data_IF_371499054377
#
_entry.id   IF_371499054377
#
_cell.length_a   1.000
_cell.length_b   1.000
_cell.length_c   1.000
_cell.angle_alpha   90.00
_cell.angle_beta   90.00
_cell.angle_gamma   90.00
#
_symmetry.space_group_name_H-M   'P 1'
#
loop_
_entity.id
_entity.type
_entity.pdbx_description
1 polymer ?
#
# COMPACT_ATOMS: atom_id res chain seq x y z
N UNK A 1 -12.53 -13.99 4.54
CA UNK A 1 -11.96 -13.78 3.43
C UNK A 1 -11.49 -14.92 2.90
N UNK A 2 -11.91 -15.63 1.65
CA UNK A 2 -11.12 -16.84 1.32
C UNK A 2 -9.39 -16.71 0.40
N UNK A 3 -8.93 -17.88 0.63
CA UNK A 3 -7.90 -17.77 0.07
C UNK A 3 -7.18 -17.24 -1.29
N UNK A 4 -8.48 -17.43 -2.11
CA UNK A 4 -7.97 -16.96 -3.58
C UNK A 4 -8.56 -15.46 -3.50
N UNK A 5 -9.78 -14.96 -2.58
CA UNK A 5 -9.99 -13.66 -2.67
C UNK A 5 -8.42 -12.29 -2.10
N UNK A 6 -7.80 -13.19 -0.91
CA UNK A 6 -6.16 -12.75 -0.24
C UNK A 6 -5.69 -12.83 -1.75
N UNK A 7 -5.59 -13.62 -2.09
CA UNK A 7 -4.33 -13.75 -3.31
C UNK A 7 -4.64 -12.51 -3.99
N UNK A 8 -5.89 -12.58 -4.67
CA UNK A 8 -6.69 -11.02 -5.31
C UNK A 8 -5.73 -9.82 -5.10
N UNK A 9 -6.30 -9.81 -3.75
CA UNK A 9 -5.93 -8.48 -2.76
C UNK A 9 -4.40 -7.61 -3.05
N UNK A 10 -3.88 -8.84 -3.03
CA UNK A 10 -2.29 -9.21 -2.59
C UNK A 10 -2.00 -8.88 -4.28
N UNK A 11 -2.13 -9.31 -4.98
CA UNK A 11 -1.60 -8.73 -5.99
C UNK A 11 -2.27 -7.41 -7.08
N UNK A 12 -3.60 -7.09 -7.18
CA UNK A 12 -4.13 -5.81 -6.64
C UNK A 12 -3.15 -5.02 -5.81
N UNK A 13 -3.27 -5.20 -4.68
CA UNK A 13 -2.21 -4.34 -3.88
C UNK A 13 -0.98 -4.35 -4.28
N UNK A 14 -0.01 -5.09 -4.66
CA UNK A 14 1.11 -5.25 -5.18
C UNK A 14 1.41 -4.03 -6.70
N UNK A 15 0.39 -4.22 -7.73
CA UNK A 15 0.17 -2.73 -8.89
C UNK A 15 -0.16 -1.15 -8.10
N UNK A 16 -0.73 -1.23 -7.58
CA UNK A 16 -1.26 -0.25 -6.86
C UNK A 16 -0.07 0.50 -6.56
N UNK A 17 0.25 -0.84 -5.03
CA UNK A 17 1.64 0.33 -4.32
C UNK A 17 2.97 0.27 -5.03
N UNK A 18 2.85 -0.59 -6.30
CA UNK A 18 4.14 -0.46 -6.88
C UNK A 18 4.37 1.02 -8.06
N UNK A 19 2.93 1.13 -8.69
CA UNK A 19 2.57 2.13 -9.47
C UNK A 19 2.78 3.67 -8.46
N UNK A 20 1.90 3.56 -7.17
CA UNK A 20 1.98 4.79 -6.74
C UNK A 20 3.55 5.27 -5.93
N UNK A 21 4.63 3.98 -5.62
CA UNK A 21 5.74 4.04 -5.65
C UNK A 21 6.44 4.95 -6.56
N UNK A 22 6.32 4.83 -7.39
CA UNK A 22 6.71 5.13 -8.33
C UNK A 22 7.06 6.39 -8.67
N UNK A 23 5.40 6.50 -8.76
CA UNK A 23 5.19 8.48 -9.11
C UNK A 23 5.65 8.84 -7.71
N UNK A 24 5.31 8.91 -6.82
CA UNK A 24 6.18 9.41 -5.45
C UNK A 24 6.96 9.35 -5.52
N UNK A 25 8.06 8.42 -5.70
CA UNK A 25 9.79 8.31 -6.15
C UNK A 25 9.83 9.75 -7.41
N UNK A 26 9.35 9.52 -8.04
CA UNK A 26 9.49 10.53 -9.15
C UNK A 26 9.10 11.90 -8.86
N UNK A 27 8.02 12.46 -7.87
CA UNK A 27 8.22 13.51 -7.40
C UNK A 27 9.64 14.07 -6.33
N UNK A 28 9.31 12.97 -5.40
CA UNK A 28 10.35 13.21 -4.56
C UNK A 28 11.95 13.60 -5.11
N UNK A 29 12.55 12.96 -5.69
CA UNK A 29 13.84 12.82 -6.29
C UNK A 29 13.44 14.36 -7.28
N UNK A 30 12.38 14.63 -8.18
CA UNK A 30 12.55 15.98 -9.01
C UNK A 30 12.31 16.99 -8.00
N UNK A 31 11.84 17.19 -7.09
CA UNK A 31 11.63 18.18 -6.24
C UNK A 31 12.18 18.58 -5.32
N UNK A 32 12.65 17.33 -4.62
CA UNK A 32 13.45 17.17 -2.80
C UNK A 32 15.16 16.99 -2.78
N UNK A 33 15.53 16.03 -4.12
CA UNK A 33 17.13 15.87 -4.72
C UNK A 33 17.04 15.81 -5.73
N UNK A 34 17.07 16.59 -6.71
CA UNK A 34 17.46 16.74 -8.20
C UNK A 34 18.83 16.09 -8.54
N UNK A 35 19.81 16.81 -7.34
CA UNK A 35 21.50 16.41 -8.19
C UNK A 35 21.54 15.42 -7.61
N UNK A 36 20.66 14.46 -6.94
CA UNK A 36 20.60 12.70 -6.40
C UNK A 36 21.06 11.88 -7.94
N UNK A 37 21.71 10.96 -7.96
CA UNK A 37 21.36 9.90 -8.70
C UNK A 37 21.05 8.66 -8.35
N UNK A 38 20.85 7.95 -8.94
CA UNK A 38 20.03 6.63 -8.32
C UNK A 38 20.57 6.19 -9.50
N UNK A 39 20.85 4.73 -9.51
CA UNK A 39 21.31 3.89 -10.40
C UNK A 39 19.74 2.83 -10.57
N UNK A 40 20.11 1.65 -11.65
CA UNK A 40 18.61 0.88 -11.59
C UNK A 40 18.16 0.50 -10.51
N UNK A 41 19.12 0.05 -9.26
CA UNK A 41 18.88 -0.56 -8.29
C UNK A 41 17.85 0.01 -7.59
N UNK A 42 17.22 1.28 -7.02
CA UNK A 42 16.02 1.81 -7.45
C UNK A 42 14.83 0.95 -7.96
N UNK A 43 14.83 0.76 -9.15
CA UNK A 43 13.88 -0.15 -9.47
C UNK A 43 13.56 -1.09 -9.55
N UNK A 44 14.61 -1.73 -9.04
CA UNK A 44 14.28 -3.20 -8.00
C UNK A 44 13.98 -3.21 -6.68
N UNK A 45 14.93 -1.98 -6.29
CA UNK A 45 14.21 -2.08 -4.47
C UNK A 45 12.30 -1.59 -4.56
N UNK A 46 12.24 -0.75 -5.46
CA UNK A 46 10.45 -0.15 -5.35
C UNK A 46 9.87 -1.34 -5.32
N UNK A 47 10.30 -2.30 -6.50
CA UNK A 47 9.72 -3.42 -6.51
C UNK A 47 9.57 -5.02 -5.32
N UNK A 48 10.86 -5.03 -4.96
CA UNK A 48 11.02 -5.69 -3.82
C UNK A 48 10.15 -5.24 -2.50
N UNK A 49 10.10 -3.84 -2.41
CA UNK A 49 9.36 -3.44 -1.51
C UNK A 49 7.68 -3.41 -1.58
N UNK A 50 7.71 -3.03 -2.38
CA UNK A 50 6.19 -3.10 -2.82
C UNK A 50 6.13 -4.72 -2.48
N UNK A 51 6.50 -5.80 -3.19
CA UNK A 51 6.18 -6.71 -2.78
C UNK A 51 6.02 -6.96 -1.25
N UNK A 52 6.95 -6.89 -0.45
CA UNK A 52 7.01 -7.13 0.41
C UNK A 52 6.03 -6.30 1.25
N UNK A 53 5.36 -5.63 0.88
CA UNK A 53 4.05 -4.31 1.92
C UNK A 53 3.02 -5.13 1.36
N UNK A 54 2.94 -5.32 -0.14
CA UNK A 54 1.70 -6.21 -0.57
C UNK A 54 1.55 -7.83 -0.04
N UNK A 55 2.15 -8.27 0.76
CA UNK A 55 2.56 -9.24 1.35
C UNK A 55 2.25 -9.29 2.93
N UNK A 56 2.59 -8.08 3.68
CA UNK A 56 1.66 -7.58 4.54
C UNK A 56 0.26 -7.24 4.50
N UNK A 57 -0.64 -7.64 3.46
CA UNK A 57 -2.36 -7.57 3.43
C UNK A 57 -2.93 -8.51 3.87
N UNK A 58 -1.76 -9.96 4.22
CA UNK A 58 -2.27 -10.58 4.79
C UNK A 58 -2.41 -10.37 6.64
N UNK A 59 -2.11 -9.47 7.08
CA UNK A 59 -2.96 -8.81 8.18
C UNK A 59 -4.07 -9.08 8.07
N UNK A 60 -4.89 -8.65 6.90
CA UNK A 60 -6.73 -8.32 6.70
C UNK A 60 -7.58 -9.81 6.42
N UNK A 61 -6.26 -10.85 6.58
CA UNK A 61 -6.75 -12.16 6.48
C UNK A 61 -7.51 -12.99 7.34
N UNK A 62 -8.87 -12.73 7.20
CA UNK A 62 -9.88 -12.99 8.86
C UNK A 62 -10.66 -14.29 8.20
N UNK A 63 -10.57 -15.70 9.13
CA UNK A 63 -12.05 -16.25 8.72
C UNK A 63 -13.20 -16.26 9.34
N UNK A 64 -13.12 -15.14 9.95
CA UNK A 64 -14.78 -14.58 10.60
C UNK A 64 -14.84 -13.36 10.22
N UNK A 65 -16.11 -12.98 10.14
CA UNK A 65 -16.47 -11.34 9.57
C UNK A 65 -15.74 -10.43 10.89
N UNK A 66 -14.90 -9.41 10.66
CA UNK A 66 -14.40 -8.86 11.52
C UNK A 66 -15.11 -7.74 12.04
N UNK A 67 -15.44 -7.25 13.43
CA UNK A 67 -16.31 -5.84 13.89
C UNK A 67 -15.21 -4.82 13.37
N UNK A 68 -15.81 -3.75 12.80
CA UNK A 68 -15.73 -2.44 12.69
C UNK A 68 -14.34 -1.61 13.61
N UNK A 69 -14.33 -1.92 14.67
CA UNK A 69 -13.13 -2.18 15.60
C UNK A 69 -11.71 -2.77 15.43
N UNK A 70 -11.95 -4.07 15.13
CA UNK A 70 -11.30 -5.18 14.93
C UNK A 70 -10.20 -4.78 13.79
N UNK A 71 -11.64 -4.21 12.59
CA UNK A 71 -10.74 -3.78 10.78
C UNK A 71 -9.47 -2.77 11.10
N UNK A 72 -9.92 -1.76 11.83
CA UNK A 72 -9.29 -0.35 12.05
C UNK A 72 -7.89 -0.68 13.00
N UNK A 73 -7.83 -1.60 14.07
CA UNK A 73 -7.13 -2.23 14.89
C UNK A 73 -5.84 -2.74 13.91
N UNK A 74 -6.38 -3.24 13.19
CA UNK A 74 -5.34 -4.34 12.11
C UNK A 74 -4.73 -3.29 10.67
N UNK A 75 -6.18 -2.28 10.41
CA UNK A 75 -5.25 -1.19 9.19
C UNK A 75 -4.28 -0.52 10.38
N UNK A 76 -4.37 -0.22 11.46
CA UNK A 76 -3.41 0.71 12.41
C UNK A 76 -2.28 -0.10 12.03
N UNK A 77 -2.00 -1.76 12.54
CA UNK A 77 -1.00 -2.68 12.48
C UNK A 77 -0.51 -2.67 11.35
N UNK A 78 -0.92 -2.45 10.21
CA UNK A 78 -0.48 -3.02 8.59
C UNK A 78 0.38 -1.52 8.56
N UNK A 79 -0.10 -0.18 9.08
CA UNK A 79 0.68 0.83 8.58
C UNK A 79 1.74 0.85 9.32
N UNK A 80 1.76 0.68 10.49
CA UNK A 80 3.34 0.49 11.46
C UNK A 80 4.14 -0.44 10.61
N UNK A 81 3.63 -1.44 10.54
CA UNK A 81 4.45 -2.38 9.52
C UNK A 81 5.07 -2.20 8.28
N UNK A 82 4.53 -1.12 7.86
CA UNK A 82 4.51 -0.58 6.56
C UNK A 82 5.60 0.33 6.13
N UNK A 83 5.15 1.46 7.84
CA UNK A 83 6.15 2.06 7.89
C UNK A 83 7.51 1.29 8.50
N UNK A 84 7.55 0.80 9.25
CA UNK A 84 8.85 -0.09 9.58
C UNK A 84 9.83 -0.63 8.70
N UNK A 85 9.03 -1.32 7.41
CA UNK A 85 10.04 -1.57 6.46
C UNK A 85 10.62 -0.70 5.62
N UNK A 86 9.62 0.46 5.28
CA UNK A 86 9.72 1.71 4.85
C UNK A 86 11.16 1.92 4.91
N UNK A 87 11.09 2.66 6.30
CA UNK A 87 12.24 3.30 6.99
C UNK A 87 13.42 2.37 6.83
N UNK A 88 13.23 1.23 7.54
CA UNK A 88 14.44 0.15 7.62
C UNK A 88 15.61 0.53 6.55
N UNK A 89 14.29 0.14 5.26
CA UNK A 89 14.58 0.14 3.42
C UNK A 89 15.49 1.81 3.21
N UNK A 90 14.75 2.54 3.55
CA UNK A 90 15.61 3.75 3.22
C UNK A 90 17.13 4.04 3.64
N UNK A 91 17.11 3.80 5.17
CA UNK A 91 18.35 3.50 5.96
C UNK A 91 19.38 2.71 5.11
N UNK A 92 18.85 1.28 4.79
CA UNK A 92 19.77 0.42 4.41
C UNK A 92 20.04 0.42 3.03
N UNK A 93 19.34 0.94 2.21
CA UNK A 93 19.80 1.86 0.74
C UNK A 93 20.28 3.26 0.98
N UNK A 94 20.40 3.74 1.76
CA UNK A 94 20.82 5.08 1.98
C UNK A 94 20.06 6.38 1.42
N UNK A 95 18.93 5.89 1.01
CA UNK A 95 18.12 6.79 0.16
C UNK A 95 18.16 8.03 1.16
N UNK A 96 17.93 8.37 2.95
CA UNK A 96 18.24 9.57 3.72
C UNK A 96 18.97 9.24 4.95
N UNK A 97 19.51 10.32 5.12
CA UNK A 97 20.32 10.28 6.37
C UNK A 97 19.42 10.68 7.66
N UNK A 98 19.51 9.96 8.83
CA UNK A 98 19.19 10.49 10.24
C UNK A 98 19.35 11.95 10.65
N UNK A 99 20.22 12.64 9.96
CA UNK A 99 20.56 13.59 10.11
C UNK A 99 19.77 14.59 9.75
N UNK A 100 19.34 14.30 8.69
CA UNK A 100 18.30 15.32 8.17
C UNK A 100 16.54 14.91 7.91
N UNK A 101 16.39 15.57 8.93
CA UNK A 101 14.96 15.45 9.62
C UNK A 101 13.83 16.05 8.63
N UNK A 102 14.27 17.23 8.04
CA UNK A 102 13.02 17.68 6.70
C UNK A 102 12.84 16.29 5.82
N UNK A 103 13.95 15.82 5.25
CA UNK A 103 13.97 15.06 4.02
C UNK A 103 13.07 13.40 4.60
N UNK A 104 13.45 13.30 6.21
CA UNK A 104 12.43 11.97 6.72
C UNK A 104 11.44 12.27 7.09
N UNK A 105 10.59 13.84 7.33
CA UNK A 105 9.35 14.17 7.59
C UNK A 105 8.58 13.91 6.00
N UNK A 106 9.27 14.30 5.26
CA UNK A 106 8.33 14.27 3.82
C UNK A 106 8.17 13.22 3.28
N UNK A 107 9.17 12.15 3.46
CA UNK A 107 9.33 10.93 2.99
C UNK A 107 8.10 9.79 3.56
N UNK A 108 8.04 10.11 5.10
CA UNK A 108 6.30 9.55 6.00
C UNK A 108 5.89 10.38 5.43
N UNK A 109 5.99 11.47 5.19
CA UNK A 109 4.12 12.52 4.26
C UNK A 109 3.99 11.30 2.99
N UNK A 110 4.87 11.19 2.14
CA UNK A 110 4.62 10.62 0.75
C UNK A 110 4.01 9.31 1.02
N UNK A 111 4.85 8.52 1.91
CA UNK A 111 4.50 6.81 2.58
C UNK A 111 2.94 7.32 2.97
N UNK A 112 2.84 7.95 3.66
CA UNK A 112 1.19 8.28 4.40
C UNK A 112 0.18 8.70 2.83
N UNK A 113 0.42 9.01 1.76
CA UNK A 113 -0.33 9.94 0.80
C UNK A 113 -0.39 8.52 -0.21
N UNK A 114 0.79 8.19 -0.47
CA UNK A 114 0.82 6.56 -1.40
C UNK A 114 -0.28 5.46 -0.21
N UNK A 115 0.14 5.39 0.66
CA UNK A 115 -0.79 4.11 1.40
C UNK A 115 -2.38 4.57 1.62
N UNK A 116 -2.59 5.91 1.73
CA UNK A 116 -4.52 6.66 1.50
C UNK A 116 -4.91 6.27 0.73
N UNK A 117 -4.18 6.62 -0.62
CA UNK A 117 -4.58 6.52 -1.98
C UNK A 117 -4.81 4.73 -2.43
N UNK A 118 -3.60 3.52 -1.56
CA UNK A 118 -4.18 2.64 -2.64
C UNK A 118 -5.04 1.49 -1.37
N UNK A 119 -5.27 2.90 -0.37
CA UNK A 119 -6.37 2.07 1.04
C UNK A 119 -7.82 2.70 0.37
N UNK A 120 -7.85 3.96 -0.42
CA UNK A 120 -9.21 4.08 -1.25
C UNK A 120 -9.33 3.42 -2.50
N UNK A 121 -8.73 2.83 -2.93
CA UNK A 121 -8.70 2.33 -4.34
C UNK A 121 -9.06 1.08 -4.03
N UNK A 122 -8.34 0.46 -3.04
CA UNK A 122 -8.89 -0.61 -2.45
C UNK A 122 -10.41 -0.93 -1.90
N UNK A 123 -10.84 0.17 -1.31
CA UNK A 123 -12.36 0.28 -0.81
C UNK A 123 -13.27 0.44 -1.50
N UNK A 124 -13.00 1.27 -2.89
CA UNK A 124 -13.41 1.32 -3.51
C UNK A 124 -13.72 0.12 -4.98
N UNK A 125 -12.78 -0.15 -5.20
CA UNK A 125 -13.25 -1.76 -5.66
C UNK A 125 -13.92 -2.59 -5.46
N UNK A 126 -14.03 -2.88 -3.75
CA UNK A 126 -14.31 -3.44 -2.98
C UNK A 126 -16.45 -3.23 -2.88
N UNK A 127 -16.59 -1.81 -2.77
CA UNK A 127 -17.62 -1.08 -2.40
C UNK A 127 -18.25 -1.52 -4.23
N UNK A 128 -17.61 -1.47 -5.49
CA UNK A 128 -17.78 -1.60 -6.86
C UNK A 128 -18.40 -3.50 -6.88
N UNK A 129 -17.55 -4.42 -6.42
CA UNK A 129 -17.95 -5.71 -6.03
C UNK A 129 -19.36 -5.80 -5.41
N UNK A 130 -19.21 -5.32 -4.43
CA UNK A 130 -20.42 -5.53 -3.21
C UNK A 130 -21.94 -5.17 -4.28
N UNK A 131 -21.91 -3.90 -4.41
CA UNK A 131 -23.04 -3.27 -5.34
C UNK A 131 -23.40 -4.34 -6.58
N UNK A 132 -22.63 -4.61 -7.56
CA UNK A 132 -22.38 -5.72 -8.60
C UNK A 132 -23.23 -6.93 -8.48
N UNK A 133 -23.09 -7.68 -7.16
CA UNK A 133 -23.39 -8.97 -6.00
C UNK A 133 -24.79 -8.46 -5.50
N UNK A 134 -25.16 -6.93 -5.25
CA UNK A 134 -26.47 -6.50 -4.46
C UNK A 134 -27.63 -6.96 -5.89
N UNK A 135 -26.96 -6.25 -7.34
CA UNK A 135 -27.92 -5.69 -8.35
C UNK A 135 -28.33 -7.83 -8.72
N UNK A 136 -27.42 -8.45 -9.34
CA UNK A 136 -27.70 -9.53 -9.29
C UNK A 136 -28.74 -10.26 -8.58
N UNK A 137 -28.59 -10.45 -6.87
CA UNK A 137 -29.71 -10.65 -6.57
C UNK A 137 -31.20 -10.47 -6.48
N UNK A 138 -31.30 -8.80 -6.67
CA UNK A 138 -31.91 -8.36 -6.87
C UNK A 138 -32.61 -8.53 -8.01
N UNK A 139 -32.21 -9.38 -9.49
CA UNK A 139 -32.76 -9.58 -10.38
C UNK A 139 -32.91 -11.00 -10.56
N UNK A 140 -32.26 -11.96 -9.51
CA UNK A 140 -33.17 -13.04 -9.26
C UNK A 140 -33.83 -13.21 -8.48
N UNK A 141 -34.12 -12.51 -7.49
CA UNK A 141 -35.55 -12.55 -6.70
C UNK A 141 -36.81 -11.67 -7.73
N UNK A 142 -36.63 -10.86 -8.90
CA UNK A 142 -37.58 -10.33 -9.52
C UNK A 142 -37.98 -11.07 -10.58
N UNK A 143 -37.29 -12.14 -11.09
CA UNK A 143 -37.81 -13.40 -11.94
C UNK A 143 -37.93 -14.98 -10.81
#
# INVERSE_FOLDING_TARGET
MQMKELFRVILYSFFMITTGSIFAAALFITFLIPEARFGVEILWQIISISLLSSLLSIVFYSQRELSKRESIVRQGIHYILINMILISSGYYFEWFKFSEVRKLIIFIALVLVVYMSVRIGIFVSEQKEANKLNEKIKEYQKN
#
